data_IF_769096385419
#
_entry.id   IF_769096385419
#
_cell.length_a   1.000
_cell.length_b   1.000
_cell.length_c   1.000
_cell.angle_alpha   90.00
_cell.angle_beta   90.00
_cell.angle_gamma   90.00
#
_symmetry.space_group_name_H-M   'P 1'
#
loop_
_entity.id
_entity.type
_entity.pdbx_description
1 polymer ?
#
# COMPACT_ATOMS: atom_id res chain seq x y z
N UNK A 1 -22.21 -33.41 -63.13
CA UNK A 1 -21.77 -32.33 -62.28
C UNK A 1 -22.96 -32.16 -61.65
N UNK A 2 -22.38 -32.38 -59.83
CA UNK A 2 -23.71 -31.98 -59.33
C UNK A 2 -24.00 -30.04 -59.28
N UNK A 3 -25.05 -30.19 -58.98
CA UNK A 3 -25.74 -28.53 -59.38
C UNK A 3 -25.70 -28.28 -57.57
N UNK A 4 -24.28 -27.03 -57.26
CA UNK A 4 -24.25 -26.50 -56.18
C UNK A 4 -25.80 -26.07 -56.07
N UNK A 5 -26.68 -26.78 -54.58
CA UNK A 5 -27.89 -25.95 -54.36
C UNK A 5 -27.54 -24.48 -53.81
N UNK A 6 -28.05 -23.81 -54.50
CA UNK A 6 -27.49 -22.36 -53.66
C UNK A 6 -28.56 -22.13 -52.35
N UNK A 7 -27.98 -21.34 -51.55
CA UNK A 7 -28.65 -21.53 -49.85
C UNK A 7 -29.36 -20.04 -50.57
N UNK A 8 -30.90 -20.58 -49.80
CA UNK A 8 -31.96 -19.31 -49.96
C UNK A 8 -31.70 -18.01 -49.62
N UNK A 9 -32.42 -17.19 -49.68
CA UNK A 9 -31.74 -15.42 -49.00
C UNK A 9 -32.04 -15.27 -47.40
N UNK A 10 -33.23 -16.71 -46.91
CA UNK A 10 -33.27 -16.44 -45.74
C UNK A 10 -31.91 -16.71 -44.91
N UNK A 11 -31.31 -17.76 -45.76
CA UNK A 11 -29.91 -18.90 -44.76
C UNK A 11 -29.07 -17.43 -44.86
N UNK A 12 -28.90 -16.43 -46.08
CA UNK A 12 -27.80 -15.29 -46.23
C UNK A 12 -28.26 -14.13 -44.82
N UNK A 13 -29.62 -14.37 -45.38
CA UNK A 13 -30.04 -12.88 -43.89
C UNK A 13 -29.87 -13.47 -42.43
N UNK A 14 -29.93 -14.81 -41.94
CA UNK A 14 -29.35 -15.53 -40.62
C UNK A 14 -28.25 -15.20 -40.54
N UNK A 15 -27.28 -15.45 -41.98
CA UNK A 15 -25.65 -15.25 -41.41
C UNK A 15 -25.52 -14.10 -41.41
N UNK A 16 -25.75 -13.47 -42.22
CA UNK A 16 -25.66 -11.50 -42.28
C UNK A 16 -26.12 -11.29 -40.48
N UNK A 17 -27.08 -11.65 -40.23
CA UNK A 17 -28.05 -11.02 -38.67
C UNK A 17 -26.91 -11.55 -37.50
N UNK A 18 -26.09 -12.87 -37.58
CA UNK A 18 -25.50 -13.33 -36.79
C UNK A 18 -23.91 -12.70 -36.79
N UNK A 19 -23.47 -12.38 -37.71
CA UNK A 19 -22.20 -11.69 -38.14
C UNK A 19 -22.10 -10.46 -37.38
N UNK A 20 -23.46 -9.75 -37.91
CA UNK A 20 -23.61 -7.94 -37.19
C UNK A 20 -23.68 -8.37 -35.56
N UNK A 21 -24.29 -9.17 -35.48
CA UNK A 21 -24.25 -9.70 -33.67
C UNK A 21 -23.07 -10.04 -33.06
N UNK A 22 -22.13 -10.47 -33.96
CA UNK A 22 -21.05 -10.67 -33.14
C UNK A 22 -20.07 -10.13 -33.10
N UNK A 23 -20.05 -9.43 -34.33
CA UNK A 23 -18.91 -8.23 -34.24
C UNK A 23 -19.47 -6.76 -33.44
N UNK A 24 -20.67 -6.59 -33.06
CA UNK A 24 -21.45 -5.56 -32.15
C UNK A 24 -21.14 -6.10 -30.82
N UNK A 25 -21.27 -7.31 -30.73
CA UNK A 25 -20.91 -7.96 -28.90
C UNK A 25 -19.21 -8.18 -28.47
N UNK A 26 -18.81 -8.27 -30.30
CA UNK A 26 -17.30 -7.82 -29.45
C UNK A 26 -16.73 -7.00 -29.78
N UNK A 27 -17.42 -5.67 -30.28
CA UNK A 27 -17.10 -4.04 -30.27
C UNK A 27 -17.38 -3.86 -28.95
N UNK A 28 -18.59 -4.20 -27.78
CA UNK A 28 -19.26 -3.54 -26.84
C UNK A 28 -18.75 -4.40 -25.54
N UNK A 29 -18.09 -5.68 -26.09
CA UNK A 29 -17.16 -6.33 -24.90
C UNK A 29 -15.50 -5.65 -24.96
N UNK A 30 -15.10 -4.88 -26.33
CA UNK A 30 -13.64 -3.68 -26.12
C UNK A 30 -14.23 -2.78 -25.45
N UNK A 31 -15.35 -1.93 -25.36
CA UNK A 31 -15.34 -1.08 -25.07
C UNK A 31 -15.50 -1.09 -23.89
N UNK A 32 -16.26 -2.17 -22.79
CA UNK A 32 -16.18 -2.51 -21.68
C UNK A 32 -14.94 -2.63 -21.25
N UNK A 33 -14.14 -2.95 -21.41
CA UNK A 33 -12.91 -3.72 -20.96
C UNK A 33 -11.59 -2.63 -21.48
N UNK A 34 -11.78 -1.53 -21.80
CA UNK A 34 -10.47 -0.75 -22.03
C UNK A 34 -10.34 -0.53 -20.73
N UNK A 35 -8.76 -0.55 -20.51
CA UNK A 35 -8.31 -0.04 -19.17
C UNK A 35 -8.42 1.17 -18.86
N UNK A 36 -8.14 1.58 -17.02
CA UNK A 36 -8.54 2.64 -17.30
C UNK A 36 -7.28 3.67 -17.63
N UNK A 37 -7.74 5.09 -17.32
CA UNK A 37 -6.79 5.67 -17.41
C UNK A 37 -6.21 5.90 -16.08
N UNK A 38 -4.94 6.41 -16.35
CA UNK A 38 -3.78 6.06 -15.59
C UNK A 38 -3.16 7.86 -15.33
N UNK A 39 -2.81 8.02 -14.38
CA UNK A 39 -1.96 9.01 -13.78
C UNK A 39 -0.45 9.05 -14.46
N UNK A 40 0.49 9.95 -15.42
CA UNK A 40 1.34 9.96 -15.82
C UNK A 40 2.49 9.83 -14.39
N UNK A 41 2.43 10.35 -13.56
CA UNK A 41 3.75 10.71 -12.66
C UNK A 41 3.52 9.21 -11.71
N UNK A 42 1.79 9.03 -11.22
CA UNK A 42 2.37 8.23 -9.97
C UNK A 42 1.36 6.44 -10.93
N UNK A 43 1.38 6.39 -12.06
CA UNK A 43 0.51 5.16 -12.62
C UNK A 43 -0.62 4.64 -11.85
N UNK A 44 -1.10 5.67 -11.03
CA UNK A 44 -2.51 5.24 -10.43
C UNK A 44 -3.68 5.42 -10.85
N UNK A 45 -4.71 4.92 -10.81
CA UNK A 45 -6.14 5.25 -11.64
C UNK A 45 -6.35 6.52 -11.53
N UNK A 46 -7.13 7.05 -12.89
CA UNK A 46 -7.72 8.38 -12.33
C UNK A 46 -9.19 8.57 -11.74
N UNK A 47 -9.87 7.24 -11.65
CA UNK A 47 -11.22 7.05 -11.09
C UNK A 47 -11.23 6.74 -9.89
N UNK A 48 -9.96 6.91 -8.87
CA UNK A 48 -9.24 6.50 -7.92
C UNK A 48 -10.02 5.39 -7.24
N UNK A 49 -10.56 3.94 -7.92
CA UNK A 49 -10.79 3.32 -7.67
C UNK A 49 -9.56 1.90 -7.70
N UNK A 50 -8.78 2.21 -6.58
CA UNK A 50 -7.59 1.38 -6.55
C UNK A 50 -7.69 0.25 -5.87
N UNK A 51 -7.35 -0.95 -6.37
CA UNK A 51 -7.85 -2.08 -5.92
C UNK A 51 -7.06 -2.91 -4.59
N UNK A 52 -6.37 -2.12 -4.51
CA UNK A 52 -5.75 -2.34 -2.86
C UNK A 52 -4.79 -0.76 -2.52
N UNK A 53 -4.26 -0.97 -1.31
CA UNK A 53 -3.42 0.14 -0.63
C UNK A 53 -2.48 -0.11 0.41
N UNK A 54 -1.24 -0.14 0.14
CA UNK A 54 -0.59 -0.56 1.58
C UNK A 54 0.60 0.95 1.19
N UNK A 55 0.43 0.97 2.78
CA UNK A 55 1.19 2.09 3.47
C UNK A 55 2.04 1.65 3.94
N UNK A 56 3.23 1.82 3.76
CA UNK A 56 4.87 1.50 4.62
C UNK A 56 5.03 2.99 5.56
N UNK A 57 4.84 2.93 6.48
CA UNK A 57 5.31 4.12 7.55
C UNK A 57 6.47 3.64 8.51
N UNK A 58 7.84 4.08 7.84
CA UNK A 58 9.15 3.90 8.92
C UNK A 58 9.68 4.61 9.44
N UNK A 59 9.58 4.59 10.74
CA UNK A 59 9.98 5.31 11.69
C UNK A 59 11.78 5.31 12.16
N UNK A 60 12.08 6.38 12.07
CA UNK A 60 14.06 6.63 12.01
C UNK A 60 14.28 7.18 13.15
N UNK A 61 13.40 7.41 14.31
CA UNK A 61 14.16 7.72 15.54
C UNK A 61 15.60 7.57 16.06
N UNK A 62 15.69 5.70 15.64
CA UNK A 62 17.50 5.38 15.57
C UNK A 62 18.01 5.48 14.63
N UNK A 63 19.28 5.65 14.08
CA UNK A 63 19.98 5.25 12.94
C UNK A 63 19.99 3.68 12.62
N UNK A 64 19.32 3.65 11.05
CA UNK A 64 19.71 1.93 10.64
C UNK A 64 21.12 2.14 10.53
N UNK A 65 21.19 0.58 10.81
CA UNK A 65 22.51 0.03 10.06
C UNK A 65 22.72 -0.61 9.01
N UNK A 66 23.51 -1.12 8.40
CA UNK A 66 23.25 -1.57 7.00
C UNK A 66 22.71 -2.96 7.05
N UNK A 67 22.31 -3.52 7.68
CA UNK A 67 21.47 -4.76 8.21
C UNK A 67 19.96 -4.62 8.19
N UNK A 68 19.59 -3.16 8.53
CA UNK A 68 18.42 -2.82 8.80
C UNK A 68 17.72 -2.29 7.36
N UNK A 69 18.85 -1.50 6.70
CA UNK A 69 18.46 -0.90 5.25
C UNK A 69 18.43 -1.98 4.64
N UNK A 70 18.94 -3.33 4.50
CA UNK A 70 18.68 -4.09 3.80
C UNK A 70 17.32 -4.73 3.76
N UNK A 71 17.41 -5.34 5.48
CA UNK A 71 16.00 -5.69 5.18
C UNK A 71 14.40 -4.55 5.08
N UNK A 72 14.54 -3.38 5.45
CA UNK A 72 13.70 -2.36 4.64
C UNK A 72 13.84 -2.29 3.10
N UNK A 73 14.89 -2.92 2.59
CA UNK A 73 14.61 -2.63 1.09
C UNK A 73 14.15 -3.97 0.41
N UNK A 74 14.09 -5.32 1.09
CA UNK A 74 13.60 -6.32 1.09
C UNK A 74 12.18 -6.50 1.01
N UNK A 75 11.54 -5.95 2.17
CA UNK A 75 10.10 -5.67 2.44
C UNK A 75 9.81 -4.86 1.35
N UNK A 76 10.17 -3.81 0.86
CA UNK A 76 9.87 -2.76 0.00
C UNK A 76 9.57 -3.31 -1.05
N UNK A 77 10.59 -4.55 -1.17
CA UNK A 77 10.99 -5.30 -2.60
C UNK A 77 9.40 -6.04 -2.63
N UNK A 78 9.14 -6.89 -1.52
CA UNK A 78 8.34 -8.34 -0.95
C UNK A 78 6.97 -6.89 -1.05
N UNK A 79 6.40 -6.23 -0.84
CA UNK A 79 5.14 -5.60 -0.96
C UNK A 79 4.64 -4.94 -2.29
N UNK A 80 5.62 -4.62 -2.94
CA UNK A 80 5.31 -4.10 -4.24
C UNK A 80 5.90 -5.54 -5.41
N UNK A 81 6.06 -6.46 -5.04
CA UNK A 81 5.56 -7.44 -5.80
C UNK A 81 4.63 -8.49 -5.67
N UNK A 82 4.11 -8.10 -3.80
CA UNK A 82 2.53 -8.55 -3.66
C UNK A 82 1.30 -8.02 -4.43
N UNK A 83 1.81 -6.69 -4.68
CA UNK A 83 0.62 -5.53 -5.07
C UNK A 83 -0.30 -6.00 -6.20
N UNK A 84 -1.84 -6.12 -6.50
CA UNK A 84 -2.51 -6.21 -8.08
C UNK A 84 -2.21 -5.25 -8.56
N UNK A 85 -2.45 -5.53 -9.56
CA UNK A 85 -2.39 -4.24 -10.90
C UNK A 85 -3.35 -3.36 -10.28
N UNK A 86 -2.43 -2.22 -10.65
CA UNK A 86 -3.17 -0.87 -10.28
C UNK A 86 -3.07 -0.79 -8.72
N UNK A 87 -2.75 -1.86 -8.07
CA UNK A 87 -2.24 -1.88 -6.06
C UNK A 87 -1.26 -0.30 -5.83
N UNK A 88 -1.52 0.58 -4.96
CA UNK A 88 -1.00 1.51 -4.94
C UNK A 88 -0.12 1.06 -3.38
N UNK A 89 1.22 1.68 -3.19
CA UNK A 89 2.17 1.60 -2.12
C UNK A 89 2.56 3.29 -1.72
N UNK A 90 2.04 3.57 -0.96
CA UNK A 90 2.79 4.75 -0.29
C UNK A 90 3.80 4.40 1.18
N UNK A 91 5.43 4.85 0.83
CA UNK A 91 6.10 5.18 1.75
C UNK A 91 6.10 6.29 2.12
N UNK A 92 5.88 6.68 3.72
CA UNK A 92 5.84 7.46 4.53
C UNK A 92 6.94 7.61 5.95
N UNK A 93 7.19 8.66 6.16
CA UNK A 93 7.86 8.95 7.39
C UNK A 93 7.41 9.50 8.48
N UNK A 94 7.01 9.45 10.22
CA UNK A 94 6.75 10.38 11.05
C UNK A 94 7.50 11.86 10.41
N UNK A 95 6.69 12.88 11.04
CA UNK A 95 7.25 14.04 10.75
C UNK A 95 7.53 14.78 12.58
N UNK A 96 8.87 15.05 13.10
CA UNK A 96 9.38 15.48 13.80
C UNK A 96 8.10 17.08 14.48
N UNK A 97 8.74 17.95 12.90
CA UNK A 97 7.96 19.02 13.30
C UNK A 97 6.92 19.26 13.21
N UNK A 98 5.91 18.23 12.72
CA UNK A 98 4.51 18.59 12.34
C UNK A 98 4.12 16.98 12.75
N UNK A 99 3.48 16.42 13.70
CA UNK A 99 3.32 14.91 14.27
C UNK A 99 1.79 14.68 13.34
N UNK A 100 1.27 15.31 13.32
CA UNK A 100 -0.08 15.06 11.98
C UNK A 100 0.18 15.62 10.88
N UNK A 101 1.08 15.66 10.56
CA UNK A 101 1.61 15.94 9.15
C UNK A 101 2.96 14.73 8.40
N UNK A 102 2.67 13.47 8.61
CA UNK A 102 3.74 12.42 7.96
C UNK A 102 4.29 13.42 6.65
N UNK A 103 5.34 12.91 6.07
CA UNK A 103 6.27 13.09 5.13
C UNK A 103 5.99 11.48 4.26
N UNK A 104 5.05 12.21 2.98
CA UNK A 104 5.10 10.98 2.45
C UNK A 104 6.21 11.43 1.36
N UNK A 105 7.35 10.06 1.83
CA UNK A 105 8.22 9.81 0.82
C UNK A 105 8.70 9.48 -0.57
N UNK A 106 7.20 8.21 -0.95
CA UNK A 106 7.00 8.44 -1.80
C UNK A 106 5.80 7.70 -2.23
N UNK A 107 4.92 7.88 -3.36
CA UNK A 107 3.59 7.01 -3.78
C UNK A 107 3.07 6.66 -4.86
N UNK A 108 3.19 6.00 -5.37
CA UNK A 108 2.58 4.89 -6.71
C UNK A 108 1.81 3.83 -6.87
N UNK A 109 1.27 3.55 -7.82
CA UNK A 109 0.18 2.38 -8.32
C UNK A 109 1.06 1.28 -9.34
N UNK A 110 1.47 -0.33 -9.02
CA UNK A 110 1.74 -0.83 -9.60
C UNK A 110 1.19 -1.08 -10.94
N UNK A 111 2.44 -0.92 -11.95
CA UNK A 111 1.67 -1.37 -13.14
C UNK A 111 0.96 -2.77 -13.64
N UNK A 112 1.35 -3.65 -12.74
CA UNK A 112 0.95 -5.27 -13.10
C UNK A 112 2.24 -5.95 -12.89
N UNK A 113 2.48 -7.35 -12.68
CA UNK A 113 3.66 -8.40 -12.74
C UNK A 113 3.70 -9.12 -13.60
N UNK A 114 4.66 -9.74 -13.77
CA UNK A 114 4.64 -10.32 -14.88
C UNK A 114 3.91 -11.60 -14.58
N UNK A 115 4.06 -12.09 -13.34
CA UNK A 115 3.28 -12.86 -12.95
C UNK A 115 1.27 -13.15 -12.83
N UNK A 116 1.17 -12.23 -13.09
CA UNK A 116 -0.60 -11.81 -13.30
C UNK A 116 -0.88 -11.51 -14.69
N UNK A 117 0.38 -11.97 -15.81
CA UNK A 117 0.10 -11.43 -17.18
C UNK A 117 0.09 -12.72 -17.71
N UNK A 118 -1.17 -12.76 -18.31
CA UNK A 118 -2.09 -13.71 -19.81
C UNK A 118 -0.89 -13.85 -20.65
N UNK A 119 0.20 -14.94 -20.88
CA UNK A 119 1.12 -14.96 -22.27
C UNK A 119 0.90 -15.14 -23.28
N UNK A 120 -0.52 -15.65 -23.22
CA UNK A 120 -1.08 -15.60 -24.67
C UNK A 120 -1.67 -14.01 -25.27
N UNK A 121 -1.92 -13.26 -24.44
CA UNK A 121 -2.54 -11.93 -24.67
C UNK A 121 -1.39 -10.57 -24.47
N UNK A 122 -0.75 -11.01 -23.36
CA UNK A 122 0.63 -9.90 -23.15
C UNK A 122 1.63 -10.39 -23.00
N UNK A 123 2.62 -8.84 -23.79
CA UNK A 123 4.11 -9.74 -23.51
C UNK A 123 4.86 -9.73 -22.00
N UNK A 124 5.08 -10.47 -20.85
CA UNK A 124 5.68 -10.37 -19.65
C UNK A 124 7.08 -9.77 -19.58
N UNK A 125 7.71 -9.99 -20.29
CA UNK A 125 8.85 -9.05 -20.45
C UNK A 125 8.95 -7.53 -20.81
N UNK A 126 7.39 -7.22 -21.39
CA UNK A 126 7.46 -5.30 -21.26
C UNK A 126 6.84 -5.13 -20.44
N UNK A 127 6.02 -6.06 -19.64
CA UNK A 127 5.38 -5.40 -18.61
C UNK A 127 6.08 -5.71 -17.18
N UNK A 128 7.18 -6.59 -16.81
CA UNK A 128 8.31 -6.71 -16.31
C UNK A 128 9.29 -5.44 -16.13
N UNK A 129 9.22 -5.06 -17.92
CA UNK A 129 10.16 -4.06 -17.82
C UNK A 129 9.99 -2.74 -17.52
N UNK A 130 8.29 -2.42 -18.02
CA UNK A 130 7.16 -1.61 -17.44
C UNK A 130 7.65 -1.27 -15.89
N UNK A 131 6.71 -2.28 -14.90
CA UNK A 131 7.29 -2.31 -13.64
C UNK A 131 8.57 -1.74 -13.05
N UNK A 132 9.58 -2.41 -13.64
CA UNK A 132 10.91 -1.90 -13.02
C UNK A 132 11.54 -0.44 -13.15
N UNK A 133 10.84 0.13 -14.44
CA UNK A 133 11.26 1.34 -14.94
C UNK A 133 10.33 2.67 -13.91
N UNK A 134 8.90 2.49 -13.97
CA UNK A 134 7.92 3.14 -13.69
C UNK A 134 7.79 2.90 -12.34
N UNK A 135 7.41 1.68 -11.23
CA UNK A 135 7.33 1.81 -10.69
C UNK A 135 8.79 1.04 -9.14
N UNK A 136 9.66 -0.05 -9.45
CA UNK A 136 10.27 -0.16 -8.50
C UNK A 136 11.49 0.97 -8.51
N UNK A 137 12.31 0.94 -9.50
CA UNK A 137 13.06 1.68 -9.55
C UNK A 137 12.96 3.29 -8.93
N UNK A 138 11.77 3.98 -8.64
CA UNK A 138 11.57 5.27 -8.39
C UNK A 138 11.33 5.01 -6.67
N UNK A 139 10.51 3.64 -6.58
CA UNK A 139 10.21 3.56 -4.93
C UNK A 139 11.49 3.62 -4.53
N UNK A 140 12.77 2.74 -4.81
CA UNK A 140 13.72 2.14 -4.30
C UNK A 140 14.64 3.23 -4.38
N UNK A 141 14.92 4.69 -5.15
CA UNK A 141 15.51 5.53 -5.66
C UNK A 141 15.35 6.84 -3.96
N UNK A 142 13.69 6.69 -3.90
CA UNK A 142 13.59 7.66 -2.54
C UNK A 142 13.91 7.24 -1.36
N UNK A 143 13.38 5.72 -0.95
CA UNK A 143 14.01 5.02 -0.13
C UNK A 143 15.41 4.90 0.21
N UNK A 144 16.29 4.57 -0.68
CA UNK A 144 17.61 5.04 -0.25
C UNK A 144 17.79 6.84 0.08
N UNK A 145 17.43 7.96 -0.42
CA UNK A 145 17.68 8.82 0.11
C UNK A 145 17.07 9.25 1.18
N UNK A 146 16.16 8.89 1.55
CA UNK A 146 14.97 9.10 2.68
C UNK A 146 16.38 8.33 4.35
N UNK A 147 16.11 6.87 3.88
CA UNK A 147 16.61 6.12 4.31
C UNK A 147 17.89 6.20 5.28
N UNK A 148 19.07 6.91 4.61
CA UNK A 148 20.54 6.50 4.66
C UNK A 148 20.59 7.94 5.63
N UNK A 149 20.26 9.17 6.06
CA UNK A 149 20.75 10.11 6.26
C UNK A 149 19.56 11.06 7.31
N UNK A 150 18.64 10.38 7.59
CA UNK A 150 17.54 10.79 8.45
C UNK A 150 17.34 10.07 9.91
N UNK A 151 18.34 10.89 11.05
CA UNK A 151 17.54 10.76 12.51
C UNK A 151 16.41 11.52 12.70
N UNK A 152 15.26 11.35 12.99
CA UNK A 152 14.04 11.74 13.52
C UNK A 152 14.36 12.39 15.22
N UNK A 153 14.25 13.35 15.58
CA UNK A 153 14.26 13.45 16.81
C UNK A 153 13.30 12.72 18.09
N UNK A 154 12.37 12.53 17.15
CA UNK A 154 10.84 12.08 17.82
C UNK A 154 10.47 11.15 16.78
N UNK A 155 9.05 9.98 17.39
CA UNK A 155 8.18 9.17 17.27
C UNK A 155 7.20 9.39 17.05
N UNK A 156 6.57 10.57 16.52
CA UNK A 156 4.95 10.57 16.38
C UNK A 156 3.61 9.46 15.65
N UNK A 157 3.94 7.95 15.99
CA UNK A 157 3.40 7.19 15.64
C UNK A 157 2.05 7.16 15.23
N UNK A 158 0.96 7.12 16.72
CA UNK A 158 -0.53 7.75 16.66
C UNK A 158 -0.30 8.75 15.78
N UNK A 159 0.24 10.12 16.25
CA UNK A 159 -0.61 10.92 14.99
C UNK A 159 -0.05 10.29 13.42
N UNK A 160 0.82 10.13 12.93
CA UNK A 160 1.24 10.04 12.02
C UNK A 160 0.21 8.51 11.73
N UNK A 161 -0.08 7.87 12.16
CA UNK A 161 -1.57 6.88 11.60
C UNK A 161 -2.65 7.39 11.82
N UNK A 162 -3.30 8.59 12.88
CA UNK A 162 -4.15 9.13 12.73
C UNK A 162 -4.68 9.50 11.22
N UNK A 163 -3.06 10.59 10.76
CA UNK A 163 -3.04 10.93 9.49
C UNK A 163 -3.49 10.41 8.42
N UNK A 164 -2.52 9.44 8.11
CA UNK A 164 -2.64 8.40 7.16
C UNK A 164 -4.28 7.12 7.01
N UNK A 165 -4.48 7.12 8.16
CA UNK A 165 -5.95 6.74 8.34
C UNK A 165 -6.82 7.31 7.71
N UNK A 166 -6.80 8.61 7.58
CA UNK A 166 -8.31 9.25 7.33
C UNK A 166 -7.94 9.37 6.03
N UNK A 167 -6.71 9.45 5.35
CA UNK A 167 -6.20 9.64 3.67
C UNK A 167 -7.41 9.55 2.73
N UNK A 168 -7.78 10.24 2.09
CA UNK A 168 -9.40 10.46 0.90
C UNK A 168 -8.44 8.32 0.19
N UNK A 169 -7.46 8.46 -0.46
CA UNK A 169 -7.40 7.13 -0.72
C UNK A 169 -7.10 6.06 -0.32
N UNK A 170 -7.47 6.01 1.60
CA UNK A 170 -6.99 4.95 2.59
C UNK A 170 -8.45 4.66 2.91
N UNK A 171 -9.36 5.17 2.50
CA UNK A 171 -10.78 4.92 3.11
C UNK A 171 -11.60 3.69 2.91
N UNK A 172 -11.95 3.12 3.46
CA UNK A 172 -13.48 2.18 2.93
C UNK A 172 -13.25 1.79 1.50
N UNK A 173 -13.29 3.16 0.62
CA UNK A 173 -13.61 2.77 -1.41
C UNK A 173 -12.50 1.84 -1.34
N UNK A 174 -11.42 1.63 -0.85
CA UNK A 174 -10.48 0.99 -1.29
C UNK A 174 -10.50 -0.63 -0.46
N UNK A 175 -10.85 -1.58 -1.28
CA UNK A 175 -11.11 -3.22 -0.32
C UNK A 175 -9.89 -3.57 -0.19
N UNK A 176 -8.56 -3.78 -0.02
CA UNK A 176 -7.76 -4.27 0.78
C UNK A 176 -6.72 -2.99 1.13
N UNK A 177 -6.78 -2.91 1.99
CA UNK A 177 -5.62 -1.68 2.64
C UNK A 177 -4.94 -2.51 3.94
N UNK A 178 -3.82 -2.43 3.52
CA UNK A 178 -2.92 -2.69 4.45
C UNK A 178 -1.80 -1.18 5.10
N UNK A 179 -1.20 -1.55 6.23
CA UNK A 179 -0.53 -0.74 6.87
C UNK A 179 0.94 -1.15 7.41
N UNK A 180 2.02 -0.96 7.56
CA UNK A 180 2.92 -1.75 7.71
C UNK A 180 3.65 -0.77 8.25
N UNK A 181 4.33 -0.95 9.66
CA UNK A 181 4.30 -0.11 10.59
C UNK A 181 6.20 -0.93 10.58
N UNK A 182 7.00 0.08 10.43
CA UNK A 182 8.60 -0.27 10.91
C UNK A 182 8.92 0.30 11.98
N UNK A 183 9.45 0.07 12.69
CA UNK A 183 10.03 0.72 13.73
C UNK A 183 9.80 -0.17 15.19
N UNK A 184 11.26 0.97 16.40
CA UNK A 184 10.70 -0.15 17.33
C UNK A 184 9.75 -0.24 18.47
N UNK A 185 8.50 0.47 17.84
CA UNK A 185 7.29 0.86 18.56
C UNK A 185 7.30 2.03 19.75
N UNK A 186 8.34 2.55 20.05
CA UNK A 186 8.38 3.88 20.97
C UNK A 186 7.53 5.19 20.50
N UNK A 187 6.44 5.14 20.88
CA UNK A 187 5.54 6.59 20.97
C UNK A 187 6.42 7.53 21.66
N UNK A 188 6.93 8.56 20.65
CA UNK A 188 7.37 9.83 21.15
C UNK A 188 7.08 11.11 20.91
N UNK A 189 6.20 11.57 21.55
CA UNK A 189 5.26 13.18 20.78
C UNK A 189 5.72 14.23 21.90
N UNK A 190 5.37 15.24 21.99
CA UNK A 190 5.03 16.40 22.90
C UNK A 190 3.63 16.02 23.64
N UNK A 191 2.56 15.02 23.05
CA UNK A 191 0.84 14.21 23.92
C UNK A 191 1.66 13.69 24.68
N UNK A 192 2.21 12.59 24.04
CA UNK A 192 2.49 11.25 24.91
C UNK A 192 4.00 10.45 24.31
N UNK A 193 4.78 10.41 25.52
CA UNK A 193 5.56 9.59 25.51
C UNK A 193 6.48 8.44 26.11
N UNK A 194 6.35 7.49 25.66
CA UNK A 194 6.82 5.92 26.40
C UNK A 194 8.07 6.21 27.02
N UNK A 195 8.93 7.15 26.93
CA UNK A 195 10.58 7.25 27.31
C UNK A 195 9.97 7.92 29.00
N UNK A 196 8.90 8.78 29.22
CA UNK A 196 8.47 9.66 30.22
C UNK A 196 7.67 8.57 31.03
N UNK A 197 6.96 7.73 30.51
CA UNK A 197 5.80 6.64 31.74
C UNK A 197 5.85 5.27 30.91
N UNK A 198 6.87 4.89 30.38
CA UNK A 198 6.53 3.82 30.09
C UNK A 198 5.39 2.91 29.16
N UNK A 199 4.77 1.83 29.19
CA UNK A 199 3.69 1.67 28.69
C UNK A 199 2.52 1.47 29.41
N UNK A 200 2.44 2.34 30.57
CA UNK A 200 1.44 2.58 31.45
C UNK A 200 0.04 3.01 30.92
N UNK A 201 -0.98 2.13 30.64
CA UNK A 201 -2.22 2.64 29.86
C UNK A 201 -2.91 3.80 30.54
N UNK A 202 -3.11 3.82 32.00
CA UNK A 202 -3.11 4.73 32.89
C UNK A 202 -2.86 6.26 32.29
N UNK A 203 -1.91 6.39 31.92
CA UNK A 203 -1.00 7.31 31.71
C UNK A 203 -1.64 7.94 30.39
N UNK A 204 -1.35 6.96 29.45
CA UNK A 204 -1.70 7.21 27.76
C UNK A 204 -3.52 7.66 27.94
N UNK A 205 -4.40 7.05 29.32
CA UNK A 205 -5.87 7.44 28.74
C UNK A 205 -6.21 8.68 28.85
N UNK A 206 -4.97 9.29 29.77
CA UNK A 206 -4.67 10.69 30.50
C UNK A 206 -4.57 12.18 29.25
N UNK A 207 -4.02 11.17 28.34
CA UNK A 207 -2.97 11.91 27.08
C UNK A 207 -3.89 12.58 26.24
N UNK A 208 -3.86 13.49 25.85
CA UNK A 208 -4.65 13.90 24.54
C UNK A 208 -4.41 13.19 22.85
N UNK A 209 -3.65 11.92 22.97
CA UNK A 209 -4.13 11.24 21.66
C UNK A 209 -4.75 10.03 21.95
N UNK A 210 -5.55 9.98 23.37
CA UNK A 210 -6.62 8.74 23.76
C UNK A 210 -7.68 9.22 22.99
N UNK A 211 -7.84 10.96 22.65
CA UNK A 211 -9.11 10.72 21.81
C UNK A 211 -9.05 11.07 20.55
N UNK A 212 -7.93 10.55 19.96
CA UNK A 212 -7.85 10.28 18.22
C UNK A 212 -8.36 8.95 17.82
N UNK A 213 -8.90 9.04 17.05
CA UNK A 213 -9.78 7.56 16.36
C UNK A 213 -9.27 7.69 14.71
N UNK A 214 -8.13 6.84 14.67
CA UNK A 214 -7.43 6.38 13.60
C UNK A 214 -8.45 5.77 12.48
N UNK A 215 -8.59 5.86 11.18
CA UNK A 215 -9.81 5.41 10.13
C UNK A 215 -9.05 3.97 9.81
N UNK A 216 -8.87 3.37 10.41
CA UNK A 216 -8.19 1.91 10.28
C UNK A 216 -9.00 0.64 10.86
N UNK A 217 -9.85 0.77 10.37
CA UNK A 217 -11.54 0.06 10.66
C UNK A 217 -10.57 -0.95 9.37
N UNK A 218 -10.84 -2.33 9.81
CA UNK A 218 -10.87 -3.57 8.86
C UNK A 218 -9.38 -3.17 7.69
N UNK A 219 -8.72 -2.45 8.30
CA UNK A 219 -7.26 -2.25 7.43
C UNK A 219 -5.61 -3.37 8.28
N UNK A 220 -5.62 -4.05 7.78
CA UNK A 220 -4.46 -5.33 8.15
C UNK A 220 -3.31 -4.08 8.69
N UNK A 221 -3.33 -4.37 9.82
CA UNK A 221 -2.06 -3.50 10.18
C UNK A 221 -1.06 -4.56 10.80
N UNK A 222 0.42 -4.66 10.00
CA UNK A 222 1.72 -5.30 10.65
C UNK A 222 2.60 -4.22 11.25
N UNK A 223 2.79 -4.59 12.38
CA UNK A 223 4.19 -4.25 13.42
C UNK A 223 5.21 -5.09 12.74
N UNK A 224 6.55 -4.48 12.11
CA UNK A 224 7.75 -5.25 11.63
C UNK A 224 8.68 -4.56 12.95
N UNK A 225 9.18 -4.86 14.00
CA UNK A 225 9.58 -4.54 15.10
C UNK A 225 11.60 -4.68 14.90
N UNK A 226 12.00 -3.12 14.78
CA UNK A 226 13.36 -3.03 14.65
C UNK A 226 14.08 -2.55 16.28
N UNK A 227 15.00 -3.65 16.65
CA UNK A 227 15.32 -3.86 17.82
C UNK A 227 16.43 -2.65 18.11
N UNK A 228 16.14 -2.09 19.57
CA UNK A 228 17.13 -1.06 19.23
C UNK A 228 18.60 -1.37 19.65
N UNK A 229 20.25 -1.36 19.53
CA UNK A 229 21.01 -1.62 19.51
C UNK A 229 21.70 -1.68 21.18
N UNK A 230 20.82 -0.24 21.44
CA UNK A 230 21.37 -0.06 22.94
C UNK A 230 21.04 -0.06 24.11
N UNK A 231 19.59 0.06 23.99
CA UNK A 231 18.71 -0.25 25.20
C UNK A 231 17.66 -1.76 24.82
N UNK A 232 17.73 -2.54 26.08
CA UNK A 232 16.86 -3.66 25.92
C UNK A 232 15.69 -2.86 26.14
N UNK A 233 14.48 -2.30 25.19
CA UNK A 233 13.51 -2.59 24.96
C UNK A 233 12.67 -3.23 25.60
N UNK A 234 11.49 -2.96 26.64
CA UNK A 234 10.71 -4.39 27.26
C UNK A 234 9.38 -4.62 25.90
N UNK A 235 9.73 -5.35 25.44
CA UNK A 235 8.93 -5.16 23.87
C UNK A 235 7.82 -6.01 24.17
N UNK A 236 7.81 -7.18 24.92
CA UNK A 236 6.74 -7.39 25.32
C UNK A 236 5.49 -6.93 25.84
N UNK A 237 6.10 -5.40 26.77
CA UNK A 237 4.89 -4.37 27.05
C UNK A 237 4.78 -3.59 26.20
N UNK A 238 5.34 -2.96 25.56
CA UNK A 238 5.21 -2.34 24.05
C UNK A 238 4.48 -3.02 22.99
N UNK A 239 4.62 -4.52 23.09
CA UNK A 239 3.18 -4.96 22.01
C UNK A 239 2.25 -5.14 22.74
N UNK A 240 2.54 -5.29 23.82
CA UNK A 240 0.86 -5.70 25.01
C UNK A 240 -0.33 -4.23 24.47
N UNK A 241 0.98 -2.84 24.71
CA UNK A 241 0.36 -1.81 24.93
C UNK A 241 -0.40 -1.38 23.21
N UNK A 242 0.47 -1.97 22.03
CA UNK A 242 -0.16 -1.54 20.77
C UNK A 242 -0.88 -2.33 20.40
N UNK A 243 -1.12 -3.45 20.73
CA UNK A 243 -1.99 -4.56 20.30
C UNK A 243 -3.66 -4.15 21.18
N UNK A 244 -3.86 -3.65 22.10
CA UNK A 244 -4.81 -2.97 22.91
C UNK A 244 -5.26 -1.93 22.14
N UNK A 245 -4.10 -1.02 22.12
CA UNK A 245 -4.59 0.33 21.15
C UNK A 245 -5.18 0.05 19.56
N UNK A 246 -4.62 -0.90 19.12
CA UNK A 246 -5.53 -1.34 17.90
C UNK A 246 -6.63 -1.78 18.00
N UNK A 247 -7.20 -2.76 18.75
CA UNK A 247 -7.88 -3.58 19.23
C UNK A 247 -9.29 -2.76 19.00
N UNK A 248 -9.03 -1.01 19.90
CA UNK A 248 -10.08 -0.03 19.75
C UNK A 248 -10.30 0.81 18.48
N UNK A 249 -9.70 0.26 17.72
CA UNK A 249 -9.17 0.90 16.44
C UNK A 249 -10.00 0.24 15.04
N UNK A 250 -10.55 -0.82 15.30
CA UNK A 250 -11.42 -1.90 14.43
C UNK A 250 -10.22 -2.85 13.13
N UNK A 251 -8.96 -2.07 13.96
CA UNK A 251 -7.80 -2.66 12.68
C UNK A 251 -7.48 -4.09 13.21
N UNK A 252 -7.07 -4.96 12.08
CA UNK A 252 -6.92 -6.36 12.06
C UNK A 252 -5.05 -6.25 12.57
N UNK A 253 -4.69 -6.09 13.66
CA UNK A 253 -3.21 -6.32 13.88
C UNK A 253 -2.51 -7.29 14.13
N UNK A 254 -1.11 -7.22 13.49
CA UNK A 254 -0.34 -8.61 13.52
C UNK A 254 0.86 -7.72 13.99
N UNK A 255 1.51 -8.52 15.12
CA UNK A 255 3.46 -8.25 15.09
C UNK A 255 4.35 -8.88 14.29
N UNK A 256 5.10 -9.08 14.07
CA UNK A 256 6.13 -10.19 14.22
C UNK A 256 7.67 -9.17 14.18
N UNK A 257 8.48 -10.04 14.24
CA UNK A 257 9.78 -9.78 14.96
C UNK A 257 10.90 -9.87 14.10
#
# INVERSE_FOLDING_TARGET
MPRRKERGPWFWRGAIALMLTSVFGLFAAAAMNQPPATDSETNCRMDRQDPSHTIVLVDQSDPFNATDLAWVRALLEDEARALPKYGRLTLSVPNAASPYDPLTVWSGCSPGSAEGANPIFQNPRMIEQAWQAKFHKPLMGRADEVLVDTVAPSSPLMEAMFTLGDRPDFQAGVPARRLILVSDLMQHSKDFSMYKTGTEWEAFEDSPLMDLRPGLEGVAVVARVVPRQEYALPLGEVKAFWQRWFQDTGAEYGSVT
#
